data_IF_037342536875
#
_entry.id   IF_037342536875
#
_cell.length_a   1.000
_cell.length_b   1.000
_cell.length_c   1.000
_cell.angle_alpha   90.00
_cell.angle_beta   90.00
_cell.angle_gamma   90.00
#
_symmetry.space_group_name_H-M   'P 1'
#
loop_
_entity.id
_entity.type
_entity.pdbx_description
1 polymer ?
#
# COMPACT_ATOMS: atom_id res chain seq x y z
N UNK A 1 -9.09 3.55 20.09
CA UNK A 1 -7.54 4.25 19.14
C UNK A 1 -8.09 4.76 17.97
N UNK A 2 -8.24 6.11 17.63
CA UNK A 2 -8.39 7.10 16.54
C UNK A 2 -7.58 6.28 15.28
N UNK A 3 -8.56 6.32 14.10
CA UNK A 3 -7.62 6.15 13.06
C UNK A 3 -7.51 8.01 12.00
N UNK A 4 -5.89 8.22 11.71
CA UNK A 4 -5.90 9.19 10.55
C UNK A 4 -6.21 8.77 9.57
N UNK A 5 -6.48 10.46 8.68
CA UNK A 5 -7.40 10.90 7.58
C UNK A 5 -6.02 10.58 6.66
N UNK A 6 -5.52 10.46 5.35
CA UNK A 6 -5.06 11.27 4.41
C UNK A 6 -5.37 10.39 2.91
N UNK A 7 -5.09 11.89 1.76
CA UNK A 7 -4.98 11.64 0.69
C UNK A 7 -3.79 11.27 0.40
N UNK A 8 -3.22 10.20 -0.11
CA UNK A 8 -2.11 9.62 -1.10
C UNK A 8 -2.03 9.90 -2.23
N UNK A 9 -1.12 10.66 -2.79
CA UNK A 9 -0.75 10.54 -4.18
C UNK A 9 0.84 10.40 -4.75
N UNK A 10 0.32 8.68 -5.57
CA UNK A 10 1.38 8.09 -5.78
C UNK A 10 1.53 7.77 -7.30
N UNK A 11 3.19 7.19 -7.97
CA UNK A 11 3.20 7.45 -8.99
C UNK A 11 4.23 6.03 -8.97
N UNK A 12 3.63 4.94 -9.24
CA UNK A 12 4.38 3.76 -9.41
C UNK A 12 4.59 3.19 -10.70
N UNK A 13 5.85 2.76 -10.84
CA UNK A 13 6.86 2.10 -12.18
C UNK A 13 6.58 0.64 -11.84
N UNK A 14 6.64 0.21 -13.10
CA UNK A 14 7.17 -1.87 -13.46
C UNK A 14 8.62 -1.85 -14.06
N UNK A 15 8.94 -2.31 -13.70
CA UNK A 15 10.77 -2.12 -13.92
C UNK A 15 11.12 -3.73 -13.65
N UNK A 16 12.05 -3.90 -14.99
CA UNK A 16 12.71 -5.25 -14.93
C UNK A 16 13.69 -5.49 -14.07
N UNK A 17 14.10 -6.61 -13.18
CA UNK A 17 14.46 -7.09 -12.65
C UNK A 17 15.97 -6.71 -12.70
N UNK A 18 16.64 -6.10 -13.22
CA UNK A 18 18.38 -6.11 -13.26
C UNK A 18 18.13 -4.04 -13.55
N UNK A 19 16.80 -3.48 -13.20
CA UNK A 19 17.08 -2.21 -13.34
C UNK A 19 17.41 -1.16 -11.78
N UNK A 20 18.15 -0.75 -12.47
CA UNK A 20 18.56 0.50 -11.35
C UNK A 20 18.20 1.67 -11.36
N UNK A 21 17.85 2.04 -9.79
CA UNK A 21 17.85 3.49 -9.63
C UNK A 21 18.68 4.61 -10.37
N UNK A 22 17.94 5.48 -11.59
CA UNK A 22 18.85 6.44 -11.47
C UNK A 22 19.74 7.63 -10.94
N UNK A 23 20.31 8.50 -10.99
CA UNK A 23 20.21 8.96 -10.46
C UNK A 23 19.00 10.51 -9.95
N UNK A 24 18.62 10.29 -9.15
CA UNK A 24 17.63 10.87 -8.69
C UNK A 24 17.46 12.51 -8.64
N UNK A 25 18.66 13.45 -8.90
CA UNK A 25 19.21 15.09 -8.79
C UNK A 25 18.39 15.09 -10.05
N UNK A 26 18.26 14.12 -11.59
CA UNK A 26 17.98 14.33 -12.79
C UNK A 26 16.80 14.22 -13.32
N UNK A 27 15.85 14.23 -12.08
CA UNK A 27 14.50 14.27 -12.40
C UNK A 27 13.66 15.36 -11.73
N UNK A 28 13.00 16.40 -12.45
CA UNK A 28 12.51 17.24 -12.68
C UNK A 28 11.81 17.58 -10.89
N UNK A 29 12.19 18.51 -10.51
CA UNK A 29 11.44 18.93 -8.95
C UNK A 29 12.30 18.13 -7.83
N UNK A 30 13.46 17.34 -7.94
CA UNK A 30 14.10 17.40 -6.91
C UNK A 30 15.78 17.72 -7.07
N UNK A 31 16.06 18.66 -6.10
CA UNK A 31 17.32 19.66 -5.75
C UNK A 31 18.50 18.40 -4.97
N UNK A 32 17.84 17.88 -4.32
CA UNK A 32 18.29 16.47 -3.35
C UNK A 32 18.15 15.27 -3.23
N UNK A 33 19.35 14.34 -2.93
CA UNK A 33 18.67 12.89 -2.46
C UNK A 33 19.48 13.04 -0.96
N UNK A 34 18.76 12.45 -0.41
CA UNK A 34 19.46 12.02 1.21
C UNK A 34 19.92 10.70 0.96
N UNK A 35 20.56 10.24 1.97
CA UNK A 35 21.17 8.59 2.24
C UNK A 35 19.95 8.00 1.85
N UNK A 36 19.80 6.92 0.91
CA UNK A 36 19.23 5.49 1.20
C UNK A 36 18.81 4.68 2.45
N UNK A 37 17.95 4.59 2.73
CA UNK A 37 17.41 3.54 3.89
C UNK A 37 16.87 2.39 3.75
N UNK A 38 17.47 1.12 3.68
CA UNK A 38 16.34 -0.13 3.77
C UNK A 38 15.66 -0.81 4.22
N UNK A 39 14.20 -1.17 4.28
CA UNK A 39 13.42 -1.81 5.29
C UNK A 39 13.23 -3.26 4.68
N UNK A 40 12.48 -4.20 5.93
CA UNK A 40 12.01 -5.23 5.66
C UNK A 40 10.92 -5.09 6.05
N UNK A 41 9.58 -5.23 5.09
CA UNK A 41 8.06 -5.02 5.69
C UNK A 41 7.92 -6.63 5.59
N UNK A 42 6.61 -6.44 6.14
CA UNK A 42 5.80 -7.89 6.13
C UNK A 42 4.32 -6.91 5.70
N UNK A 43 3.78 -7.56 4.81
CA UNK A 43 2.04 -7.11 4.68
C UNK A 43 1.26 -8.42 4.88
N UNK A 44 0.28 -8.27 5.53
CA UNK A 44 -0.99 -8.94 5.66
C UNK A 44 -2.26 -8.54 5.27
N UNK A 45 -2.41 -8.61 4.28
CA UNK A 45 -4.04 -8.54 3.66
C UNK A 45 -5.03 -8.87 4.16
N UNK A 46 -5.91 -7.92 4.21
CA UNK A 46 -7.58 -8.98 4.90
C UNK A 46 -8.66 -8.57 3.73
N UNK A 47 -9.73 -10.20 3.79
CA UNK A 47 -10.63 -9.58 2.87
C UNK A 47 -11.74 -10.85 3.12
N UNK A 48 -12.56 -10.80 2.61
CA UNK A 48 -13.80 -11.91 2.93
C UNK A 48 -13.31 -12.99 1.92
N UNK A 49 -13.73 -14.54 2.03
CA UNK A 49 -13.69 -15.92 1.20
C UNK A 49 -14.34 -15.23 -0.34
N UNK A 50 -15.03 -14.36 -0.13
CA UNK A 50 -15.64 -13.98 -1.85
C UNK A 50 -14.81 -12.49 -2.37
N UNK A 51 -13.92 -12.44 -1.87
CA UNK A 51 -13.32 -10.98 -2.14
C UNK A 51 -13.61 -9.46 -2.19
N UNK A 52 -14.67 -9.26 -1.15
CA UNK A 52 -15.42 -7.94 -1.10
C UNK A 52 -15.32 -7.27 -1.05
N UNK A 53 -13.88 -6.57 -0.30
CA UNK A 53 -13.30 -5.59 -0.87
C UNK A 53 -12.77 -5.37 -1.80
N UNK A 54 -11.75 -6.41 -2.64
CA UNK A 54 -11.15 -6.24 -3.92
C UNK A 54 -11.74 -5.99 -4.62
N UNK A 55 -12.85 -6.50 -4.90
CA UNK A 55 -13.79 -6.60 -6.06
C UNK A 55 -14.27 -5.00 -6.31
N UNK A 56 -14.47 -4.36 -5.02
CA UNK A 56 -14.65 -2.71 -5.15
C UNK A 56 -13.18 -1.82 -5.03
N UNK A 57 -12.35 -2.41 -5.01
CA UNK A 57 -10.62 -1.64 -4.92
C UNK A 57 -10.66 -1.45 -3.93
N UNK A 58 -11.12 -2.13 -2.73
CA UNK A 58 -10.63 -1.56 -1.27
C UNK A 58 -9.79 -2.27 -0.73
N UNK A 59 -8.72 -1.69 -0.07
CA UNK A 59 -7.45 -2.20 0.17
C UNK A 59 -7.62 -2.48 1.75
N UNK A 60 -7.85 -3.18 2.28
CA UNK A 60 -6.70 -3.80 3.88
C UNK A 60 -6.10 -4.26 4.12
N UNK A 61 -4.90 -3.85 5.08
CA UNK A 61 -3.68 -4.33 5.44
C UNK A 61 -3.26 -3.94 6.54
N UNK A 62 -2.56 -5.10 7.11
CA UNK A 62 -1.64 -4.63 8.82
C UNK A 62 -0.27 -4.70 7.77
N UNK A 63 0.68 -3.86 8.58
CA UNK A 63 1.58 -4.06 8.16
C UNK A 63 3.33 -3.75 9.15
N UNK A 64 3.75 -4.74 9.37
CA UNK A 64 4.74 -4.49 9.78
C UNK A 64 6.28 -4.24 9.37
N UNK A 65 7.14 -3.60 10.14
CA UNK A 65 8.53 -3.48 9.53
C UNK A 65 8.32 -1.65 9.27
N UNK A 66 9.48 -1.22 9.55
CA UNK A 66 9.18 0.03 8.52
C UNK A 66 8.75 1.25 9.52
N UNK A 67 9.05 2.30 9.52
CA UNK A 67 8.35 3.98 10.14
C UNK A 67 6.83 4.03 9.98
N UNK A 68 6.60 3.18 8.35
CA UNK A 68 4.85 3.10 8.43
C UNK A 68 4.19 1.98 8.54
N UNK A 69 5.03 1.08 10.25
CA UNK A 69 3.99 0.05 10.76
C UNK A 69 2.18 0.60 11.51
N UNK A 70 1.31 -0.09 10.87
CA UNK A 70 0.13 -0.02 11.47
C UNK A 70 -0.60 -0.83 10.47
N UNK A 71 -2.14 -0.37 10.72
CA UNK A 71 -3.22 -0.54 9.58
C UNK A 71 -3.56 0.40 8.50
N UNK A 72 -3.55 -0.12 7.78
CA UNK A 72 -3.86 0.65 6.04
C UNK A 72 -5.44 0.35 5.72
N UNK A 73 -6.08 1.12 5.03
CA UNK A 73 -7.45 1.01 5.09
C UNK A 73 -7.67 1.88 3.57
N UNK A 74 -7.00 1.42 2.48
CA UNK A 74 -7.28 2.26 0.90
C UNK A 74 -8.74 2.35 0.33
N UNK A 75 -9.35 3.45 0.49
CA UNK A 75 -10.74 3.51 -0.08
C UNK A 75 -11.19 3.53 -1.92
N UNK A 76 -12.18 3.27 -2.51
CA UNK A 76 -12.19 2.94 -3.62
C UNK A 76 -11.83 4.76 -3.87
N UNK A 77 -11.48 5.10 -5.39
CA UNK A 77 -10.94 6.42 -5.74
C UNK A 77 -12.38 7.59 -5.94
N UNK A 78 -12.74 8.42 -5.63
CA UNK A 78 -13.75 9.02 -6.04
C UNK A 78 -14.05 9.59 -7.47
N UNK A 79 -14.88 9.36 -7.55
CA UNK A 79 -15.71 9.14 -9.27
C UNK A 79 -14.68 10.16 -10.21
N UNK A 80 -14.85 11.56 -9.94
CA UNK A 80 -13.74 12.22 -10.35
C UNK A 80 -12.50 11.83 -10.36
N UNK A 81 -11.81 11.31 -9.67
CA UNK A 81 -10.76 10.90 -9.93
C UNK A 81 -9.88 9.82 -10.98
N UNK A 82 -10.98 9.05 -11.52
CA UNK A 82 -11.17 7.57 -12.09
C UNK A 82 -10.53 8.03 -13.49
N UNK A 83 -10.91 9.33 -13.99
CA UNK A 83 -10.97 9.57 -15.61
C UNK A 83 -9.77 10.29 -16.20
N UNK A 84 -8.51 10.40 -15.56
CA UNK A 84 -7.54 10.61 -16.40
C UNK A 84 -6.10 9.65 -15.84
N UNK A 85 -4.88 9.97 -17.03
CA UNK A 85 -3.76 9.52 -16.70
C UNK A 85 -3.35 9.97 -15.73
N UNK A 86 -3.55 10.60 -14.97
CA UNK A 86 -2.78 12.04 -13.39
C UNK A 86 -2.54 10.56 -12.04
N UNK A 87 -1.61 10.86 -11.33
CA UNK A 87 -1.01 10.02 -10.51
C UNK A 87 -2.51 9.71 -10.07
N UNK A 88 -2.18 8.03 -9.06
CA UNK A 88 -3.52 7.66 -8.32
C UNK A 88 -3.55 8.54 -7.36
N UNK A 89 -4.92 8.96 -7.11
CA UNK A 89 -5.23 9.38 -5.28
C UNK A 89 -6.58 8.23 -5.01
N UNK A 90 -6.08 8.11 -3.97
CA UNK A 90 -7.06 7.55 -2.43
C UNK A 90 -6.81 7.60 -1.57
N UNK A 91 -8.33 7.96 -1.03
CA UNK A 91 -8.13 8.24 0.43
C UNK A 91 -7.58 6.88 1.09
N UNK A 92 -6.81 7.05 2.41
CA UNK A 92 -6.04 6.37 2.90
C UNK A 92 -6.12 6.63 4.35
N UNK A 93 -6.72 5.56 5.38
CA UNK A 93 -7.24 5.51 7.08
C UNK A 93 -5.70 4.50 7.03
N UNK A 94 -5.03 5.25 8.44
CA UNK A 94 -4.00 4.42 9.04
C UNK A 94 -4.65 4.27 10.62
N UNK A 95 -4.39 3.06 11.28
CA UNK A 95 -4.49 2.42 12.91
C UNK A 95 -3.01 2.37 13.04
N UNK A 96 -2.88 2.28 14.53
CA UNK A 96 -2.01 1.39 15.33
C UNK A 96 -2.08 0.24 15.08
N UNK A 97 -0.68 -0.52 15.34
CA UNK A 97 -1.10 -2.03 14.63
C UNK A 97 -1.82 -3.26 15.44
N UNK A 98 -1.96 -2.22 16.93
CA UNK A 98 -2.88 -3.55 17.53
C UNK A 98 -2.81 -4.88 17.93
N UNK A 99 -3.56 -5.57 18.07
CA UNK A 99 -3.38 -7.15 17.99
C UNK A 99 -3.79 -7.70 16.38
N UNK A 100 -2.70 -8.50 16.10
CA UNK A 100 -2.33 -8.84 14.57
C UNK A 100 -3.67 -9.51 13.54
N UNK A 101 -4.57 -9.87 14.07
CA UNK A 101 -5.89 -10.01 13.42
C UNK A 101 -6.95 -9.89 13.88
N UNK A 102 -6.95 -8.67 14.67
CA UNK A 102 -7.99 -7.58 15.08
C UNK A 102 -8.09 -6.66 14.29
N UNK A 103 -8.77 -6.77 13.19
CA UNK A 103 -9.33 -5.13 12.57
C UNK A 103 -9.60 -4.63 14.00
N UNK A 104 -8.76 -2.83 14.03
CA UNK A 104 -9.54 -2.28 14.42
C UNK A 104 -10.78 -1.82 14.64
N UNK A 105 -11.76 -1.26 14.93
CA UNK A 105 -13.08 -0.95 14.95
C UNK A 105 -13.08 0.39 14.71
N UNK A 106 -12.21 1.44 14.34
CA UNK A 106 -12.27 2.60 13.56
C UNK A 106 -12.56 2.36 11.91
N UNK A 107 -11.39 1.23 11.37
CA UNK A 107 -11.63 1.08 10.31
C UNK A 107 -12.46 0.20 9.81
N UNK A 108 -13.38 -0.89 10.86
CA UNK A 108 -14.50 -1.25 10.69
C UNK A 108 -15.51 -0.89 10.37
N UNK A 109 -15.53 0.12 10.91
CA UNK A 109 -16.73 1.05 10.96
C UNK A 109 -17.05 1.50 9.12
N UNK A 110 -15.84 2.22 8.23
CA UNK A 110 -15.66 2.64 7.18
C UNK A 110 -16.54 1.18 6.45
N UNK A 111 -16.14 0.02 6.72
CA UNK A 111 -16.14 -1.42 5.73
C UNK A 111 -17.18 -2.05 5.87
N UNK A 112 -18.36 -1.75 7.02
CA UNK A 112 -19.42 -2.88 7.39
C UNK A 112 -20.39 -2.50 6.15
N UNK A 113 -20.68 -1.70 5.25
CA UNK A 113 -21.42 -1.68 3.93
C UNK A 113 -20.96 -2.53 2.65
N UNK A 114 -19.52 -3.03 2.84
CA UNK A 114 -18.91 -3.71 1.49
C UNK A 114 -18.61 -5.19 2.42
N UNK A 115 -19.08 -5.50 3.73
CA UNK A 115 -18.96 -6.60 3.84
C UNK A 115 -19.79 -7.38 4.46
N UNK A 116 -21.44 -6.59 4.57
CA UNK A 116 -22.51 -7.12 4.90
C UNK A 116 -22.22 -7.77 6.09
N UNK A 117 -22.07 -8.11 7.23
CA UNK A 117 -21.47 -9.12 8.25
C UNK A 117 -20.90 -9.72 8.13
N UNK A 118 -19.99 -10.39 6.59
CA UNK A 118 -18.81 -10.84 6.92
C UNK A 118 -17.62 -10.41 7.61
N UNK A 119 -17.01 -11.21 8.71
CA UNK A 119 -15.73 -10.90 9.12
C UNK A 119 -14.86 -11.18 8.00
N UNK A 120 -13.65 -10.03 7.93
CA UNK A 120 -12.76 -10.17 7.07
C UNK A 120 -11.51 -10.59 7.53
N UNK A 121 -10.93 -12.19 7.43
CA UNK A 121 -9.88 -12.79 7.36
C UNK A 121 -8.21 -12.49 6.64
N UNK A 122 -7.37 -12.94 7.29
CA UNK A 122 -6.10 -12.92 6.57
C UNK A 122 -6.03 -13.66 5.35
N UNK A 123 -5.76 -13.08 3.74
CA UNK A 123 -5.92 -13.87 2.76
C UNK A 123 -4.85 -13.85 2.03
N UNK A 124 -3.66 -12.96 2.40
CA UNK A 124 -2.49 -12.89 1.54
C UNK A 124 -1.38 -12.43 2.57
N UNK A 125 -0.25 -12.57 2.46
CA UNK A 125 0.74 -12.47 3.10
C UNK A 125 2.22 -11.74 1.98
N UNK A 126 2.74 -10.53 2.30
CA UNK A 126 3.64 -10.24 1.44
C UNK A 126 4.83 -9.82 1.86
N UNK A 127 5.92 -10.54 1.37
CA UNK A 127 7.07 -9.61 2.27
C UNK A 127 7.76 -8.77 1.20
N UNK A 128 8.28 -7.71 1.69
CA UNK A 128 8.92 -6.79 0.75
C UNK A 128 10.16 -6.35 1.40
N UNK A 129 11.04 -6.29 0.78
CA UNK A 129 12.35 -5.35 0.90
C UNK A 129 12.55 -4.47 -0.13
N UNK A 130 12.20 -2.86 0.71
CA UNK A 130 12.11 -1.77 0.56
C UNK A 130 12.93 -0.70 0.41
N UNK A 131 13.78 -0.22 -0.13
CA UNK A 131 15.13 1.06 -0.24
C UNK A 131 14.09 2.38 -0.48
N UNK A 132 14.31 3.62 0.54
CA UNK A 132 13.49 4.74 0.54
C UNK A 132 14.77 5.69 0.05
N UNK A 133 14.21 6.65 -1.09
CA UNK A 133 15.43 7.30 -1.21
C UNK A 133 15.35 8.97 -0.69
N UNK A 134 15.58 9.63 0.63
CA UNK A 134 14.91 11.02 0.20
C UNK A 134 15.27 11.99 -0.32
N UNK A 135 13.97 12.94 -1.06
CA UNK A 135 14.22 13.69 -2.11
C UNK A 135 13.75 15.20 -1.31
N UNK A 136 14.70 16.01 -1.56
CA UNK A 136 14.19 17.56 -1.38
C UNK A 136 13.85 18.31 -2.53
N UNK A 137 13.09 19.13 -2.70
CA UNK A 137 12.68 19.76 -3.81
C UNK A 137 13.25 21.14 -3.78
N UNK A 138 13.50 22.08 -4.98
CA UNK A 138 14.89 23.21 -5.26
C UNK A 138 13.77 24.49 -4.68
N UNK A 139 12.59 24.21 -3.98
CA UNK A 139 11.80 25.48 -3.62
C UNK A 139 11.38 26.44 -4.71
N UNK A 140 10.17 26.97 -4.54
CA UNK A 140 9.23 27.36 -3.70
C UNK A 140 7.64 26.96 -4.19
N UNK A 141 7.28 25.45 -3.80
CA UNK A 141 5.88 25.12 -4.19
C UNK A 141 5.56 24.44 -2.45
N UNK A 142 4.74 25.35 -1.93
CA UNK A 142 3.86 24.53 -1.06
C UNK A 142 3.82 23.37 -0.46
N UNK A 143 4.33 22.27 -1.24
CA UNK A 143 4.22 20.62 -1.62
C UNK A 143 5.14 20.29 -1.04
N UNK A 144 5.48 19.54 0.08
CA UNK A 144 6.72 18.70 0.58
C UNK A 144 6.81 17.96 -0.87
N UNK A 145 8.30 17.88 -1.72
CA UNK A 145 8.64 16.90 -2.26
C UNK A 145 8.40 16.01 -1.59
N UNK A 146 8.08 14.10 -1.84
CA UNK A 146 7.46 12.60 -1.35
C UNK A 146 8.88 12.38 -2.02
N UNK A 147 9.13 11.04 -1.21
CA UNK A 147 10.11 10.72 -1.12
C UNK A 147 10.54 9.63 -2.20
N UNK A 148 11.54 9.17 -2.86
CA UNK A 148 11.13 8.14 -4.41
C UNK A 148 11.45 6.97 -3.25
N UNK A 149 10.45 6.10 -3.85
CA UNK A 149 10.66 4.45 -3.21
C UNK A 149 11.05 3.37 -4.15
N UNK A 150 11.82 2.32 -3.82
CA UNK A 150 11.56 1.23 -4.54
C UNK A 150 11.68 -0.21 -3.76
N UNK A 151 10.52 -0.63 -4.33
CA UNK A 151 10.17 -1.70 -3.44
C UNK A 151 10.63 -3.40 -4.01
N UNK A 152 11.44 -4.44 -3.90
CA UNK A 152 11.14 -5.49 -3.98
C UNK A 152 10.34 -6.51 -3.50
N UNK A 153 9.42 -7.21 -3.84
CA UNK A 153 8.63 -8.39 -3.09
C UNK A 153 9.40 -9.54 -3.12
N UNK A 154 9.73 -10.04 -2.00
CA UNK A 154 9.98 -11.12 -1.97
C UNK A 154 9.59 -12.83 -1.86
N UNK A 155 8.12 -12.28 -2.71
CA UNK A 155 7.46 -13.20 -3.04
C UNK A 155 6.11 -12.88 -2.09
N UNK A 156 4.70 -14.22 -2.35
CA UNK A 156 3.38 -13.99 -2.25
C UNK A 156 3.07 -14.95 -1.33
N UNK A 157 2.72 -14.86 -0.04
CA UNK A 157 2.06 -16.28 0.22
C UNK A 157 0.52 -15.95 0.74
N UNK A 158 -0.10 -17.18 -0.25
CA UNK A 158 -1.29 -17.09 -0.07
C UNK A 158 -1.43 -17.97 1.35
N UNK A 159 -2.53 -17.94 2.05
CA UNK A 159 -3.26 -18.56 3.76
C UNK A 159 -3.53 -19.85 2.66
N UNK A 160 -3.53 -21.33 4.11
CA UNK A 160 -3.51 -22.73 3.77
C UNK A 160 -4.42 -22.72 2.49
N UNK A 161 -4.87 -23.46 1.51
CA UNK A 161 -5.85 -23.47 0.61
C UNK A 161 -5.88 -25.46 0.97
N UNK A 162 -7.08 -26.08 1.45
CA UNK A 162 -6.42 -27.33 1.36
C UNK A 162 -5.97 -27.97 0.22
N UNK A 163 -5.21 -29.31 -0.27
CA UNK A 163 -4.94 -29.52 -1.07
C UNK A 163 -5.98 -29.31 -2.37
N UNK A 164 -5.01 -28.92 -3.84
CA UNK A 164 -5.89 -28.94 -4.99
C UNK A 164 -5.48 -27.64 -5.78
N UNK A 165 -4.76 -27.91 -6.94
CA UNK A 165 -4.57 -27.21 -7.71
C UNK A 165 -3.80 -26.12 -8.23
N UNK A 166 -2.45 -25.62 -8.61
CA UNK A 166 -2.14 -24.72 -8.80
C UNK A 166 -2.00 -23.63 -9.36
N UNK A 167 -1.81 -23.10 -8.70
CA UNK A 167 -0.51 -21.63 -10.00
C UNK A 167 -1.60 -20.85 -10.68
N UNK A 168 -2.16 -19.46 -10.18
CA UNK A 168 -2.51 -18.33 -11.04
C UNK A 168 -2.26 -17.17 -10.74
N UNK A 169 -1.06 -16.32 -10.64
CA UNK A 169 -0.54 -15.17 -11.07
C UNK A 169 -1.37 -14.22 -11.24
N UNK A 170 -2.28 -13.77 -9.92
CA UNK A 170 -3.35 -12.66 -10.39
C UNK A 170 -2.74 -10.98 -10.28
N UNK A 171 -2.40 -10.59 -11.09
CA UNK A 171 -2.31 -9.55 -11.43
C UNK A 171 -3.74 -8.70 -11.26
N UNK A 172 -4.02 -7.94 -10.03
CA UNK A 172 -4.71 -7.02 -9.60
C UNK A 172 -4.86 -5.26 -10.02
N UNK A 173 -5.19 -5.06 -11.10
CA UNK A 173 -5.38 -3.63 -11.06
C UNK A 173 -6.56 -2.56 -10.07
#
# INVERSE_FOLDING_TARGET
>A
MEASRGLEIEKKYDVGAGAVVPALERAAGVARTGQPHTDLLEAVYFDTASHALAKRRITLRRRTGGKDAGWHLKLPPRAAAAAGDGPQQRTELHAPLGRPDVVPDALLTHLYAYLRGAVPAPVVRLDTRRTTYPCTGTTASTSPTSPMTGSRPNGWRTGTRPRGRNGANGSWN
#
